data_IF_735494420334
#
_entry.id   IF_735494420334
#
_cell.length_a   1.000
_cell.length_b   1.000
_cell.length_c   1.000
_cell.angle_alpha   90.00
_cell.angle_beta   90.00
_cell.angle_gamma   90.00
#
_symmetry.space_group_name_H-M   'P 1'
#
loop_
_entity.id
_entity.type
_entity.pdbx_description
1 polymer ?
#
# COMPACT_ATOMS: atom_id res chain seq x y z
N UNK A 1 20.33 -37.41 -11.69
CA UNK A 1 20.26 -37.76 -12.93
C UNK A 1 18.81 -37.49 -13.45
N UNK A 2 17.73 -37.30 -12.76
CA UNK A 2 16.20 -37.29 -13.23
C UNK A 2 15.82 -35.84 -13.78
N UNK A 3 16.24 -34.46 -13.47
CA UNK A 3 16.03 -33.33 -13.55
C UNK A 3 15.95 -32.69 -14.66
N UNK A 4 16.70 -33.68 -15.79
CA UNK A 4 16.67 -33.63 -17.36
C UNK A 4 15.57 -33.75 -18.16
N UNK A 5 14.92 -35.09 -17.34
CA UNK A 5 13.54 -35.50 -18.41
C UNK A 5 12.42 -35.02 -18.53
N UNK A 6 12.54 -34.20 -16.96
CA UNK A 6 11.32 -33.20 -16.74
C UNK A 6 11.09 -32.45 -17.34
N UNK A 7 12.65 -31.30 -17.02
CA UNK A 7 12.86 -30.04 -18.14
C UNK A 7 12.60 -30.39 -19.53
N UNK A 8 12.95 -31.40 -20.16
CA UNK A 8 12.13 -32.15 -21.56
C UNK A 8 10.72 -31.98 -22.26
N UNK A 9 10.28 -33.08 -20.66
CA UNK A 9 8.74 -33.06 -20.85
C UNK A 9 7.80 -31.67 -21.00
N UNK A 10 8.25 -30.96 -20.45
CA UNK A 10 7.77 -29.55 -20.14
C UNK A 10 8.36 -28.79 -21.21
N UNK A 11 9.05 -28.93 -21.98
CA UNK A 11 9.28 -28.03 -23.37
C UNK A 11 8.51 -28.87 -24.46
N UNK A 12 8.24 -30.25 -24.48
CA UNK A 12 7.36 -30.23 -25.56
C UNK A 12 6.34 -30.12 -25.29
N UNK A 13 5.54 -30.62 -24.12
CA UNK A 13 3.94 -29.77 -24.16
C UNK A 13 4.04 -28.22 -24.49
N UNK A 14 4.71 -27.67 -24.06
CA UNK A 14 4.38 -26.39 -24.46
C UNK A 14 4.57 -25.81 -25.66
N UNK A 15 5.46 -26.72 -26.43
CA UNK A 15 5.46 -26.41 -28.03
C UNK A 15 4.42 -27.14 -28.83
N UNK A 16 3.39 -28.26 -27.98
CA UNK A 16 2.52 -28.72 -28.45
C UNK A 16 0.89 -28.17 -27.63
N UNK A 17 1.27 -27.19 -26.97
CA UNK A 17 0.22 -26.32 -26.65
C UNK A 17 0.28 -24.97 -28.16
N UNK A 18 1.53 -24.67 -28.04
CA UNK A 18 1.76 -23.67 -28.76
C UNK A 18 1.50 -23.63 -30.51
N UNK A 19 1.67 -24.72 -31.11
CA UNK A 19 0.77 -25.88 -32.21
C UNK A 19 -0.66 -25.47 -32.89
N UNK A 20 -1.22 -25.90 -31.26
CA UNK A 20 -2.59 -25.84 -31.29
C UNK A 20 -3.08 -24.46 -31.51
N UNK A 21 -2.97 -23.34 -30.62
CA UNK A 21 -2.82 -22.13 -30.61
C UNK A 21 -2.75 -21.02 -32.09
N UNK A 22 -1.91 -21.85 -32.58
CA UNK A 22 -1.62 -21.22 -33.31
C UNK A 22 -2.95 -20.73 -34.57
N UNK A 23 -2.99 -21.60 -35.04
CA UNK A 23 -4.84 -22.02 -35.74
C UNK A 23 -5.48 -21.67 -35.09
N UNK A 24 -6.06 -20.67 -34.43
CA UNK A 24 -6.90 -20.15 -33.73
C UNK A 24 -7.08 -18.63 -34.14
N UNK A 25 -8.54 -17.83 -33.87
CA UNK A 25 -8.40 -16.34 -33.75
C UNK A 25 -7.62 -15.82 -32.40
N UNK A 26 -7.37 -15.11 -32.33
CA UNK A 26 -6.85 -14.10 -31.12
C UNK A 26 -7.47 -14.80 -29.79
N UNK A 27 -8.94 -14.30 -29.38
CA UNK A 27 -9.50 -14.19 -28.57
C UNK A 27 -9.59 -15.62 -28.36
N UNK A 28 -10.31 -16.67 -29.29
CA UNK A 28 -9.89 -18.07 -28.59
C UNK A 28 -8.51 -18.80 -28.61
N UNK A 29 -7.77 -18.70 -28.86
CA UNK A 29 -6.38 -18.69 -28.65
C UNK A 29 -5.93 -17.44 -26.96
N UNK A 30 -6.49 -16.85 -26.76
CA UNK A 30 -6.25 -16.23 -25.32
C UNK A 30 -6.98 -17.25 -24.57
N UNK A 31 -8.07 -17.34 -24.86
CA UNK A 31 -9.22 -17.98 -23.83
C UNK A 31 -7.99 -20.09 -23.29
N UNK A 32 -7.93 -20.31 -24.53
CA UNK A 32 -7.40 -21.27 -24.56
C UNK A 32 -5.86 -21.22 -23.51
N UNK A 33 -5.06 -20.26 -23.97
CA UNK A 33 -4.37 -20.64 -23.58
C UNK A 33 -4.06 -20.62 -21.85
N UNK A 34 -4.99 -19.10 -21.23
CA UNK A 34 -5.39 -19.32 -20.34
C UNK A 34 -5.48 -20.78 -19.79
N UNK A 35 -6.65 -21.25 -20.12
CA UNK A 35 -7.04 -22.88 -19.45
C UNK A 35 -6.12 -23.93 -19.51
N UNK A 36 -5.17 -23.45 -20.18
CA UNK A 36 -4.27 -24.83 -20.60
C UNK A 36 -2.88 -24.38 -19.57
N UNK A 37 -2.89 -23.05 -19.12
CA UNK A 37 -1.88 -22.84 -18.07
C UNK A 37 -2.62 -22.72 -17.01
N UNK A 38 -3.68 -22.92 -16.55
CA UNK A 38 -4.64 -23.76 -15.33
C UNK A 38 -4.62 -24.69 -15.19
N UNK A 39 -4.12 -25.65 -15.89
CA UNK A 39 -4.24 -27.04 -16.09
C UNK A 39 -3.03 -27.35 -15.59
N UNK A 40 -1.79 -26.50 -16.05
CA UNK A 40 -0.12 -26.78 -16.00
C UNK A 40 0.10 -26.30 -14.62
N UNK A 41 -0.24 -24.93 -13.85
CA UNK A 41 -0.17 -24.51 -12.78
C UNK A 41 -1.00 -25.16 -11.60
N UNK A 42 -2.58 -25.58 -11.94
CA UNK A 42 -3.33 -26.86 -11.16
C UNK A 42 -2.33 -28.22 -10.76
N UNK A 43 -1.76 -28.45 -11.96
CA UNK A 43 -0.70 -29.98 -11.72
C UNK A 43 0.75 -29.31 -11.12
N UNK A 44 1.23 -28.59 -10.92
CA UNK A 44 2.84 -28.36 -10.50
C UNK A 44 2.17 -27.89 -9.14
N UNK A 45 0.93 -27.07 -8.82
CA UNK A 45 0.96 -26.99 -7.30
C UNK A 45 0.66 -28.09 -6.55
N UNK A 46 0.21 -29.49 -7.04
CA UNK A 46 -0.48 -30.78 -6.51
C UNK A 46 0.93 -31.44 -6.37
N UNK A 47 2.40 -31.32 -6.85
CA UNK A 47 3.50 -31.88 -7.28
C UNK A 47 4.73 -31.02 -5.84
N UNK A 48 4.48 -29.94 -6.56
CA UNK A 48 5.07 -28.46 -5.60
C UNK A 48 4.75 -27.24 -4.97
N UNK A 49 5.04 -27.31 -3.32
CA UNK A 49 3.99 -26.15 -2.74
C UNK A 49 4.21 -24.64 -3.70
N UNK A 50 5.72 -24.40 -3.83
CA UNK A 50 6.59 -23.13 -4.56
C UNK A 50 6.74 -23.47 -5.98
N UNK A 51 5.78 -23.70 -7.09
CA UNK A 51 6.14 -23.79 -8.29
C UNK A 51 7.37 -22.54 -8.51
N UNK A 52 8.51 -22.76 -9.34
CA UNK A 52 9.10 -21.56 -10.19
C UNK A 52 8.42 -21.36 -11.87
N UNK A 53 8.31 -20.37 -11.89
CA UNK A 53 7.33 -20.15 -13.44
C UNK A 53 8.37 -20.26 -14.28
N UNK A 54 8.28 -21.26 -14.98
CA UNK A 54 9.20 -22.47 -16.03
C UNK A 54 9.28 -20.94 -17.52
N UNK A 55 10.04 -20.52 -17.75
CA UNK A 55 10.37 -19.67 -19.29
C UNK A 55 9.24 -19.61 -20.51
N UNK A 56 8.37 -21.35 -20.52
CA UNK A 56 7.22 -22.08 -21.45
C UNK A 56 6.34 -20.87 -21.08
N UNK A 57 5.57 -21.49 -19.93
CA UNK A 57 4.53 -20.03 -19.96
C UNK A 57 4.26 -18.79 -20.31
N UNK A 58 5.41 -17.99 -19.89
CA UNK A 58 5.53 -16.75 -19.81
C UNK A 58 5.90 -16.46 -21.27
N UNK A 59 6.52 -17.29 -22.42
CA UNK A 59 6.72 -17.56 -23.60
C UNK A 59 5.10 -17.83 -24.28
N UNK A 60 4.25 -18.24 -23.92
CA UNK A 60 3.02 -18.43 -24.65
C UNK A 60 1.83 -17.19 -24.18
N UNK A 61 2.07 -16.49 -22.97
CA UNK A 61 1.23 -15.72 -22.71
C UNK A 61 2.09 -14.42 -23.40
N UNK A 62 3.14 -14.46 -23.71
CA UNK A 62 4.14 -13.29 -24.24
C UNK A 62 3.17 -13.35 -25.82
N UNK A 63 3.30 -14.67 -26.36
CA UNK A 63 2.63 -14.87 -28.32
C UNK A 63 1.20 -14.38 -28.13
N UNK A 64 0.39 -14.96 -27.22
CA UNK A 64 -1.02 -15.30 -27.35
C UNK A 64 -2.01 -14.09 -26.34
N UNK A 65 -1.40 -13.36 -25.45
CA UNK A 65 -2.23 -12.44 -24.65
C UNK A 65 -1.43 -10.91 -25.11
N UNK A 66 -0.36 -10.70 -24.91
CA UNK A 66 0.67 -9.65 -25.11
C UNK A 66 0.68 -9.47 -26.97
N UNK A 67 0.48 -10.87 -27.78
CA UNK A 67 0.97 -10.24 -29.10
C UNK A 67 2.13 -9.74 -29.61
N UNK A 68 3.33 -10.55 -29.11
CA UNK A 68 4.68 -10.49 -29.21
C UNK A 68 5.04 -11.49 -29.78
N UNK A 69 5.63 -11.36 -31.17
CA UNK A 69 5.98 -13.25 -31.66
C UNK A 69 7.67 -13.15 -31.46
N UNK A 70 7.70 -14.28 -31.34
CA UNK A 70 9.15 -15.03 -31.14
C UNK A 70 9.82 -14.52 -32.44
N UNK A 71 9.24 -14.81 -33.47
CA UNK A 71 10.12 -14.89 -34.98
C UNK A 71 10.36 -13.17 -35.31
N UNK A 72 11.43 -12.79 -35.69
CA UNK A 72 11.33 -11.38 -36.39
C UNK A 72 10.78 -10.97 -37.01
N UNK A 73 9.84 -11.41 -38.07
CA UNK A 73 8.79 -11.20 -39.14
C UNK A 73 6.94 -12.00 -39.24
N UNK A 74 6.34 -11.40 -38.67
CA UNK A 74 5.52 -11.11 -38.35
C UNK A 74 5.08 -9.34 -37.86
N UNK A 75 4.45 -8.71 -38.87
CA UNK A 75 3.87 -7.63 -37.75
C UNK A 75 3.01 -7.88 -37.03
N UNK A 76 3.05 -7.79 -35.55
CA UNK A 76 2.54 -7.41 -34.72
C UNK A 76 0.57 -7.67 -34.93
N UNK A 77 -0.35 -8.31 -35.07
CA UNK A 77 -1.48 -8.15 -34.88
C UNK A 77 -2.19 -7.39 -33.69
N UNK A 78 -1.85 -6.08 -33.65
CA UNK A 78 -2.77 -5.64 -32.63
C UNK A 78 -4.60 -5.64 -32.68
N UNK A 79 -4.62 -6.13 -31.56
CA UNK A 79 -6.29 -5.92 -31.49
C UNK A 79 -6.68 -4.76 -31.36
N UNK A 80 -8.35 -4.95 -31.96
CA UNK A 80 -8.94 -3.47 -31.91
C UNK A 80 -9.36 -3.22 -30.51
N UNK A 81 -9.90 -1.95 -30.31
CA UNK A 81 -10.87 -1.55 -29.13
C UNK A 81 -11.73 -2.39 -28.61
N UNK A 82 -12.48 -3.25 -29.32
CA UNK A 82 -13.32 -4.11 -28.89
C UNK A 82 -12.89 -5.12 -28.92
N UNK A 83 -11.75 -5.60 -29.16
CA UNK A 83 -11.55 -7.33 -28.93
C UNK A 83 -10.35 -7.16 -27.83
N UNK A 84 -10.07 -5.68 -27.46
CA UNK A 84 -9.06 -5.49 -26.34
C UNK A 84 -10.16 -5.63 -25.00
N UNK A 85 -11.49 -5.42 -25.06
CA UNK A 85 -12.48 -5.07 -24.20
C UNK A 85 -12.73 -6.72 -24.00
N UNK A 86 -13.02 -7.46 -24.92
CA UNK A 86 -13.69 -8.29 -25.02
C UNK A 86 -12.14 -9.46 -24.33
N UNK A 87 -10.95 -9.43 -24.68
CA UNK A 87 -9.81 -9.71 -23.80
C UNK A 87 -9.49 -9.32 -22.39
N UNK A 88 -10.50 -8.25 -22.18
CA UNK A 88 -10.38 -7.89 -20.78
C UNK A 88 -11.46 -8.76 -19.99
N UNK A 89 -12.31 -8.86 -20.24
CA UNK A 89 -13.91 -9.67 -20.39
C UNK A 89 -13.17 -11.15 -19.66
N UNK A 90 -12.78 -11.52 -20.53
CA UNK A 90 -12.48 -12.62 -21.26
C UNK A 90 -11.53 -13.01 -19.88
N UNK A 91 -10.50 -12.47 -19.36
CA UNK A 91 -9.67 -12.82 -18.40
C UNK A 91 -10.21 -12.28 -16.47
N UNK A 92 -11.25 -11.16 -17.06
CA UNK A 92 -11.60 -10.96 -15.44
C UNK A 92 -12.38 -12.12 -15.61
N UNK A 93 -13.26 -13.28 -16.39
CA UNK A 93 -14.13 -13.98 -15.79
C UNK A 93 -13.66 -15.24 -15.55
N UNK A 94 -12.31 -15.60 -16.41
CA UNK A 94 -11.45 -16.59 -16.03
C UNK A 94 -10.99 -16.42 -14.24
N UNK A 95 -10.10 -15.22 -13.81
CA UNK A 95 -10.08 -14.68 -12.41
C UNK A 95 -11.48 -14.68 -11.87
N UNK A 96 -12.61 -14.92 -11.93
CA UNK A 96 -13.93 -15.01 -11.48
C UNK A 96 -14.26 -16.88 -11.10
N UNK A 97 -13.91 -17.60 -11.91
CA UNK A 97 -14.49 -18.91 -12.17
C UNK A 97 -13.07 -19.82 -11.58
N UNK A 98 -11.95 -19.40 -11.49
CA UNK A 98 -10.91 -20.16 -11.64
C UNK A 98 -11.27 -19.93 -9.68
N UNK A 99 -11.15 -21.19 -9.22
CA UNK A 99 -11.61 -21.57 -7.42
C UNK A 99 -10.47 -21.64 -6.35
N UNK A 100 -9.20 -21.98 -6.86
CA UNK A 100 -7.59 -22.12 -6.28
C UNK A 100 -7.36 -20.51 -6.21
N UNK A 101 -7.15 -19.89 -5.23
CA UNK A 101 -6.73 -18.48 -5.35
C UNK A 101 -4.99 -19.15 -5.49
N UNK A 102 -4.75 -20.21 -4.80
CA UNK A 102 -2.75 -20.16 -5.62
C UNK A 102 -2.44 -20.23 -7.04
N UNK A 103 -3.21 -20.92 -7.76
CA UNK A 103 -3.60 -20.88 -9.89
C UNK A 103 -4.13 -19.48 -9.99
N UNK A 104 -4.74 -18.80 -9.45
CA UNK A 104 -5.39 -17.61 -9.60
C UNK A 104 -3.80 -16.68 -9.21
N UNK A 105 -3.15 -16.46 -8.45
CA UNK A 105 -1.89 -15.91 -8.45
C UNK A 105 -0.71 -15.58 -8.87
N UNK A 106 -0.24 -17.57 -9.32
CA UNK A 106 0.48 -17.62 -10.24
C UNK A 106 0.33 -17.65 -11.65
N UNK A 107 -1.01 -17.22 -12.14
CA UNK A 107 -1.29 -17.41 -13.37
C UNK A 107 -1.01 -15.49 -13.83
N UNK A 108 -1.74 -14.88 -12.63
CA UNK A 108 -1.75 -13.21 -12.66
C UNK A 108 0.22 -13.00 -12.29
N UNK A 109 0.68 -13.59 -11.90
CA UNK A 109 2.23 -12.94 -11.68
C UNK A 109 2.86 -13.93 -12.74
N UNK A 110 2.24 -14.31 -14.01
CA UNK A 110 3.09 -15.09 -14.87
C UNK A 110 2.21 -14.08 -16.28
N UNK A 111 1.36 -13.21 -15.91
CA UNK A 111 0.92 -12.41 -16.78
C UNK A 111 1.54 -11.10 -16.71
N UNK A 112 1.92 -10.72 -15.29
CA UNK A 112 2.07 -9.02 -14.84
C UNK A 112 3.42 -8.68 -14.46
N UNK A 113 4.05 -9.95 -14.09
CA UNK A 113 5.42 -9.62 -12.97
C UNK A 113 6.34 -9.06 -14.34
N UNK A 114 7.61 -8.06 -14.11
CA UNK A 114 8.26 -7.92 -15.25
C UNK A 114 9.34 -8.67 -15.96
N UNK A 115 9.07 -8.92 -16.78
CA UNK A 115 10.57 -9.86 -17.63
C UNK A 115 11.90 -9.14 -17.82
N UNK A 116 12.05 -7.88 -17.40
CA UNK A 116 12.93 -7.10 -17.91
C UNK A 116 13.05 -7.24 -19.90
N UNK A 117 12.11 -6.96 -20.16
CA UNK A 117 11.39 -7.25 -21.89
C UNK A 117 10.97 -6.40 -22.60
N UNK A 118 11.28 -6.32 -23.54
CA UNK A 118 10.34 -5.29 -24.65
C UNK A 118 8.43 -5.43 -24.53
N UNK A 119 8.04 -6.60 -23.89
CA UNK A 119 6.67 -7.10 -23.74
C UNK A 119 6.45 -5.95 -22.03
N UNK A 120 7.33 -5.64 -21.28
CA UNK A 120 6.67 -5.46 -19.93
C UNK A 120 5.56 -4.07 -20.01
N UNK A 121 5.95 -3.18 -21.10
CA UNK A 121 5.23 -1.87 -21.14
C UNK A 121 3.63 -2.59 -21.76
N UNK A 122 3.62 -3.55 -22.36
CA UNK A 122 2.32 -4.02 -23.01
C UNK A 122 1.87 -5.00 -21.64
N UNK A 123 2.75 -5.50 -21.09
CA UNK A 123 2.05 -6.18 -19.37
C UNK A 123 1.43 -5.31 -18.85
N UNK A 124 1.66 -4.33 -18.66
CA UNK A 124 1.63 -2.85 -17.74
C UNK A 124 0.51 -1.90 -18.28
N UNK A 125 0.16 -2.00 -19.67
CA UNK A 125 -0.55 -1.32 -20.35
C UNK A 125 -1.84 -2.18 -20.12
N UNK A 126 -1.83 -3.02 -20.10
CA UNK A 126 -2.92 -4.17 -20.32
C UNK A 126 -3.41 -4.13 -18.51
N UNK A 127 -2.42 -4.76 -17.74
CA UNK A 127 -2.42 -4.35 -16.16
C UNK A 127 -3.33 -3.27 -16.08
N UNK A 128 -3.01 -2.21 -16.37
CA UNK A 128 -4.21 -0.92 -16.01
C UNK A 128 -5.26 -1.19 -16.35
N UNK A 129 -5.82 -1.54 -17.54
CA UNK A 129 -6.87 -2.07 -18.05
C UNK A 129 -7.35 -2.44 -17.64
N UNK A 130 -6.86 -3.82 -17.12
CA UNK A 130 -7.78 -5.24 -16.50
C UNK A 130 -7.86 -4.96 -14.78
N UNK A 131 -7.00 -4.26 -14.38
CA UNK A 131 -7.33 -3.33 -12.77
C UNK A 131 -8.05 -2.31 -12.62
N UNK A 132 -8.06 -1.63 -13.68
CA UNK A 132 -9.46 -0.61 -13.95
C UNK A 132 -10.63 -0.77 -14.17
N UNK A 133 -10.73 -2.39 -15.36
CA UNK A 133 -12.03 -2.85 -15.86
C UNK A 133 -12.63 -3.58 -14.09
N UNK A 134 -11.54 -4.17 -13.26
CA UNK A 134 -11.64 -4.80 -12.05
C UNK A 134 -12.41 -3.70 -11.14
N UNK A 135 -12.07 -2.64 -11.04
CA UNK A 135 -12.88 -1.51 -9.92
C UNK A 135 -13.94 -1.32 -10.96
N UNK A 136 -14.36 -1.17 -12.22
CA UNK A 136 -15.56 -0.22 -12.32
C UNK A 136 -16.30 -1.67 -12.70
N UNK A 137 -16.27 -2.85 -12.44
CA UNK A 137 -17.28 -4.23 -12.19
C UNK A 137 -16.76 -5.11 -11.20
N UNK A 138 -16.74 -4.51 -10.22
CA UNK A 138 -16.14 -4.86 -8.70
C UNK A 138 -15.54 -6.55 -8.87
N UNK A 139 -14.69 -6.41 -9.58
CA UNK A 139 -14.21 -8.42 -9.98
C UNK A 139 -13.03 -8.57 -9.00
N UNK A 140 -13.30 -8.61 -7.41
CA UNK A 140 -12.76 -8.66 -6.33
C UNK A 140 -11.69 -9.66 -6.24
N UNK A 141 -11.65 -10.58 -7.40
CA UNK A 141 -10.79 -11.93 -6.94
C UNK A 141 -9.68 -11.45 -7.90
N UNK A 142 -9.71 -10.52 -8.99
CA UNK A 142 -8.04 -9.29 -9.95
C UNK A 142 -8.08 -8.69 -9.02
N UNK A 143 -8.62 -8.29 -8.19
CA UNK A 143 -8.04 -6.94 -7.19
C UNK A 143 -7.75 -7.71 -6.33
N UNK A 144 -7.67 -8.52 -5.69
CA UNK A 144 -6.68 -9.27 -4.63
C UNK A 144 -5.65 -10.16 -5.40
N UNK A 145 -5.52 -10.35 -6.45
CA UNK A 145 -4.64 -10.66 -7.47
C UNK A 145 -3.66 -9.37 -7.35
N UNK A 146 -3.95 -8.31 -7.88
CA UNK A 146 -3.34 -6.88 -8.51
C UNK A 146 -2.67 -6.57 -6.24
N UNK A 147 -3.46 -6.92 -5.13
CA UNK A 147 -2.80 -6.19 -3.98
C UNK A 147 -1.57 -7.83 -4.27
N UNK A 148 -1.86 -8.38 -4.14
CA UNK A 148 -0.70 -9.34 -4.00
C UNK A 148 0.90 -9.22 -4.75
N UNK A 149 0.24 -8.78 -6.30
CA UNK A 149 1.14 -8.15 -7.18
C UNK A 149 1.87 -7.06 -6.79
N UNK A 150 1.45 -5.88 -5.97
CA UNK A 150 1.51 -4.78 -5.56
C UNK A 150 3.08 -5.47 -4.40
N UNK A 151 2.40 -5.86 -3.63
CA UNK A 151 3.70 -6.62 -2.65
C UNK A 151 4.70 -7.51 -2.79
N UNK A 152 4.63 -7.65 -4.15
CA UNK A 152 5.64 -8.19 -5.20
C UNK A 152 6.52 -8.02 -6.01
N UNK A 153 6.38 -6.86 -6.34
CA UNK A 153 7.08 -6.33 -7.97
C UNK A 153 7.39 -5.08 -7.50
N UNK A 154 8.80 -4.62 -8.09
CA UNK A 154 9.30 -3.26 -7.34
C UNK A 154 8.29 -2.24 -7.75
N UNK A 155 8.83 -1.03 -7.00
CA UNK A 155 8.29 -0.04 -6.77
C UNK A 155 7.49 1.01 -7.86
N UNK A 156 8.44 1.18 -8.55
CA UNK A 156 8.67 1.61 -10.27
C UNK A 156 7.27 1.53 -11.09
N UNK A 157 6.76 -0.06 -10.98
CA UNK A 157 5.65 -0.56 -11.74
C UNK A 157 4.50 -0.40 -11.02
N UNK A 158 4.54 -0.59 -9.80
CA UNK A 158 3.35 -0.06 -8.86
C UNK A 158 2.83 1.32 -9.08
N UNK A 159 3.70 2.32 -8.84
CA UNK A 159 3.46 3.73 -9.02
C UNK A 159 3.28 3.50 -10.29
N UNK A 160 3.39 3.29 -11.50
CA UNK A 160 2.83 2.88 -12.88
C UNK A 160 1.53 2.80 -12.64
N UNK A 161 1.00 1.55 -11.80
CA UNK A 161 -0.42 1.02 -11.86
C UNK A 161 -0.90 1.84 -11.11
N UNK A 162 -0.68 2.40 -10.33
CA UNK A 162 -0.95 3.82 -9.27
C UNK A 162 -1.44 5.08 -10.14
N UNK A 163 -0.50 5.39 -11.00
CA UNK A 163 -0.96 6.88 -12.07
C UNK A 163 -2.29 6.35 -12.83
N UNK A 164 -1.82 5.19 -13.30
CA UNK A 164 -3.08 4.98 -14.50
C UNK A 164 -4.66 4.79 -13.96
N UNK A 165 -4.41 4.65 -12.22
CA UNK A 165 -5.74 4.13 -12.02
C UNK A 165 -6.18 5.54 -11.17
N UNK A 166 -5.44 6.92 -10.78
CA UNK A 166 -5.36 7.83 -10.61
C UNK A 166 -6.21 8.77 -11.80
N UNK A 167 -5.29 8.56 -12.76
CA UNK A 167 -6.23 9.03 -14.20
C UNK A 167 -7.03 8.53 -14.62
N UNK A 168 -7.39 7.45 -14.81
CA UNK A 168 -8.94 7.08 -15.00
C UNK A 168 -9.82 7.29 -13.97
N UNK A 169 -9.91 7.51 -12.70
CA UNK A 169 -10.57 7.83 -11.55
C UNK A 169 -10.88 9.22 -10.64
N UNK A 170 -9.77 9.65 -10.51
CA UNK A 170 -9.73 10.80 -10.52
C UNK A 170 -9.27 12.20 -11.27
N UNK A 171 -9.12 12.04 -11.99
CA UNK A 171 -8.76 13.21 -13.21
C UNK A 171 -9.22 13.32 -14.72
N UNK A 172 -9.66 12.08 -14.89
CA UNK A 172 -10.21 11.98 -16.83
C UNK A 172 -11.75 12.46 -16.67
N UNK A 173 -12.61 11.27 -15.53
CA UNK A 173 -13.91 11.25 -15.51
C UNK A 173 -14.43 11.90 -14.06
N UNK A 174 -15.26 13.20 -14.03
CA UNK A 174 -15.82 13.76 -13.30
C UNK A 174 -16.73 12.95 -12.40
N UNK A 175 -16.60 12.80 -11.19
CA UNK A 175 -17.66 11.46 -9.89
C UNK A 175 -17.02 10.05 -10.58
N UNK A 176 -16.10 9.99 -11.12
CA UNK A 176 -15.60 8.25 -11.27
C UNK A 176 -14.82 7.66 -9.74
N UNK A 177 -14.40 8.99 -8.85
CA UNK A 177 -14.09 8.55 -7.94
C UNK A 177 -15.00 7.42 -6.88
N UNK A 178 -16.03 7.69 -6.82
CA UNK A 178 -17.17 7.21 -6.37
C UNK A 178 -17.03 5.23 -6.66
N UNK A 179 -16.60 5.05 -7.64
CA UNK A 179 -16.85 3.45 -8.03
C UNK A 179 -15.32 3.59 -7.73
N UNK A 180 -14.42 4.14 -7.64
CA UNK A 180 -13.13 3.59 -7.09
C UNK A 180 -13.09 3.36 -5.09
N UNK A 181 -13.74 4.56 -4.53
CA UNK A 181 -14.63 4.33 -3.24
C UNK A 181 -15.09 3.09 -2.56
N UNK A 182 -15.73 2.54 -3.32
CA UNK A 182 -16.68 1.42 -3.48
C UNK A 182 -15.90 0.28 -3.13
N UNK A 183 -14.70 -0.19 -3.66
CA UNK A 183 -13.32 -1.39 -3.71
C UNK A 183 -13.01 -1.56 -1.52
N UNK A 184 -13.49 -0.30 -1.06
CA UNK A 184 -12.94 -0.50 0.28
C UNK A 184 -13.72 -1.94 0.97
N UNK A 185 -15.06 -1.80 1.19
CA UNK A 185 -15.45 -2.93 1.57
C UNK A 185 -15.29 -4.43 0.89
N UNK A 186 -14.93 -4.47 -0.45
CA UNK A 186 -14.47 -5.67 -1.20
C UNK A 186 -13.51 -6.14 -1.43
N UNK A 187 -12.67 -5.01 -1.39
CA UNK A 187 -11.32 -5.23 -1.55
C UNK A 187 -9.97 -4.61 -0.81
N UNK A 188 -10.32 -4.56 0.63
CA UNK A 188 -9.37 -3.39 1.66
C UNK A 188 -8.09 -3.81 1.62
N UNK A 189 -7.28 -5.24 1.23
CA UNK A 189 -6.61 -5.75 0.88
C UNK A 189 -5.63 -4.64 -0.32
N UNK A 190 -6.62 -4.64 -1.68
CA UNK A 190 -6.08 -3.89 -2.46
C UNK A 190 -5.91 -2.36 -2.36
N UNK A 191 -7.29 -1.48 -1.46
CA UNK A 191 -7.52 -0.40 -0.80
C UNK A 191 -5.82 -0.07 -0.03
N UNK A 192 -5.26 -1.20 0.86
CA UNK A 192 -4.48 -0.83 1.67
C UNK A 192 -2.86 -0.69 0.73
N UNK A 193 -2.65 -1.31 -0.34
CA UNK A 193 -1.80 -1.65 -1.30
C UNK A 193 -1.48 -0.26 -2.55
N UNK A 194 -3.19 -0.26 -2.42
CA UNK A 194 -3.21 1.29 -3.75
C UNK A 194 -2.96 2.27 -2.51
N UNK A 195 -2.93 2.79 -1.40
CA UNK A 195 -2.76 4.04 -0.94
C UNK A 195 -1.32 4.02 -0.43
N UNK A 196 -0.70 3.08 -0.51
CA UNK A 196 1.04 2.52 -0.31
C UNK A 196 1.38 3.03 -1.66
N UNK A 197 0.53 2.57 -2.83
CA UNK A 197 1.52 3.08 -4.37
C UNK A 197 1.69 4.92 -4.43
N UNK A 198 0.03 5.05 -4.14
CA UNK A 198 0.13 6.68 -4.82
C UNK A 198 0.58 7.44 -3.90
N UNK A 199 0.90 7.16 -2.49
CA UNK A 199 1.75 7.84 -1.35
C UNK A 199 3.40 7.80 -1.62
N UNK A 200 3.99 6.65 -2.25
CA UNK A 200 5.30 6.55 -3.14
C UNK A 200 4.83 7.33 -4.46
N UNK A 201 4.23 7.44 -5.34
CA UNK A 201 4.04 8.31 -6.70
C UNK A 201 3.86 10.02 -5.91
N UNK A 202 2.64 10.20 -5.44
CA UNK A 202 2.56 12.18 -5.06
C UNK A 202 3.32 12.32 -3.64
N UNK A 203 4.62 12.56 -4.05
CA UNK A 203 5.50 12.77 -2.69
C UNK A 203 5.60 14.16 -2.38
N UNK A 204 4.93 14.94 -3.25
CA UNK A 204 4.66 16.48 -2.83
C UNK A 204 6.20 17.25 -3.17
N UNK A 205 7.25 16.85 -3.63
CA UNK A 205 8.32 17.19 -3.96
C UNK A 205 8.25 18.30 -4.99
N UNK A 206 7.43 17.98 -5.97
CA UNK A 206 7.18 19.36 -7.42
C UNK A 206 5.16 19.59 -6.55
N UNK A 207 4.83 20.85 -7.29
CA UNK A 207 3.46 20.71 -7.60
C UNK A 207 2.81 19.97 -8.60
N UNK A 208 3.45 19.36 -9.21
CA UNK A 208 2.80 18.20 -10.12
C UNK A 208 2.52 16.94 -9.51
N UNK A 209 3.24 16.76 -8.16
CA UNK A 209 3.39 15.47 -7.39
C UNK A 209 3.19 15.49 -5.94
N UNK A 210 1.73 16.73 -6.37
CA UNK A 210 1.03 17.15 -4.91
C UNK A 210 -0.25 15.69 -5.33
N UNK A 211 -0.84 15.38 -4.71
CA UNK A 211 -1.81 14.48 -5.00
C UNK A 211 -3.73 15.30 -5.21
N UNK A 212 -4.15 14.51 -6.31
CA UNK A 212 -5.67 15.18 -7.03
C UNK A 212 -6.39 15.13 -5.53
N UNK A 213 -7.39 16.24 -5.49
CA UNK A 213 -8.21 16.30 -4.25
C UNK A 213 -8.79 15.70 -3.94
N UNK A 214 -9.89 14.74 -5.45
CA UNK A 214 -10.81 13.57 -5.18
C UNK A 214 -9.48 12.17 -4.65
N UNK A 215 -8.85 11.93 -5.00
CA UNK A 215 -7.56 11.37 -4.48
C UNK A 215 -7.72 11.30 -3.01
N UNK A 216 -7.24 11.96 -2.17
CA UNK A 216 -7.11 12.68 -0.95
C UNK A 216 -8.28 12.67 -0.22
N UNK A 217 -9.44 12.91 -1.00
CA UNK A 217 -10.82 12.84 -0.04
C UNK A 217 -10.64 10.95 0.00
N UNK A 218 -10.75 10.96 -0.99
CA UNK A 218 -11.12 9.44 -0.98
C UNK A 218 -10.12 8.33 0.31
N UNK A 219 -8.65 8.80 0.13
CA UNK A 219 -7.94 8.41 1.22
C UNK A 219 -8.06 8.65 2.18
N UNK A 220 -8.29 9.80 2.85
CA UNK A 220 -8.82 10.22 3.76
C UNK A 220 -10.15 9.44 4.31
N UNK A 221 -11.11 9.56 3.32
CA UNK A 221 -12.53 9.10 3.74
C UNK A 221 -12.14 7.15 4.25
N UNK A 222 -11.85 6.46 3.60
CA UNK A 222 -10.93 4.97 4.11
C UNK A 222 -10.57 4.96 4.89
N UNK A 223 -9.16 5.53 5.76
CA UNK A 223 -8.67 5.93 6.73
C UNK A 223 -9.55 6.01 7.72
N UNK A 224 -10.21 6.82 7.52
CA UNK A 224 -11.30 7.21 8.86
C UNK A 224 -11.87 6.29 9.10
N UNK A 225 -12.39 5.62 7.90
CA UNK A 225 -13.78 4.31 8.34
C UNK A 225 -13.22 3.53 9.19
N UNK A 226 -12.09 3.11 8.35
CA UNK A 226 -11.22 1.82 9.32
C UNK A 226 -9.73 2.10 9.18
N UNK A 227 -9.41 2.65 10.46
CA UNK A 227 -7.72 3.14 10.40
C UNK A 227 -7.12 1.50 10.43
N UNK A 228 -7.42 0.69 10.75
CA UNK A 228 -7.02 -0.94 10.77
C UNK A 228 -6.61 -0.95 8.99
N UNK A 229 -7.61 0.03 8.03
CA UNK A 229 -7.05 -0.70 6.92
C UNK A 229 -5.85 -0.39 6.07
N UNK A 230 -4.96 0.91 7.12
CA UNK A 230 -3.19 0.89 6.88
C UNK A 230 -2.38 -0.13 7.45
N UNK A 231 -2.99 -1.05 8.06
CA UNK A 231 -2.51 -2.22 8.60
C UNK A 231 -2.00 -3.54 7.93
N UNK A 232 -3.49 -3.70 7.05
CA UNK A 232 -3.90 -4.90 7.01
C UNK A 232 -3.71 -6.11 6.25
N UNK A 233 -2.10 -5.07 5.45
CA UNK A 233 -0.82 -5.72 4.69
C UNK A 233 0.02 -6.55 5.92
N UNK A 234 0.45 -5.58 6.58
CA UNK A 234 1.35 -6.23 8.47
C UNK A 234 0.57 -7.28 9.02
N UNK A 235 -0.76 -6.97 8.77
CA UNK A 235 -1.29 -7.71 9.48
C UNK A 235 -1.88 -9.42 9.16
N UNK A 236 -1.94 -9.49 7.50
CA UNK A 236 -1.95 -11.06 7.32
C UNK A 236 -0.87 -11.45 6.43
N UNK A 237 0.18 -11.00 6.35
CA UNK A 237 1.56 -10.90 5.78
C UNK A 237 2.25 -11.54 6.41
N UNK A 238 2.86 -13.24 6.49
CA UNK A 238 3.75 -13.85 6.77
C UNK A 238 5.04 -13.07 7.12
N UNK A 239 5.90 -12.39 7.71
CA UNK A 239 7.13 -11.26 7.77
C UNK A 239 8.34 -12.24 7.41
N UNK A 240 8.76 -12.28 6.25
CA UNK A 240 9.78 -12.68 6.18
C UNK A 240 11.28 -11.58 6.22
N UNK A 241 11.74 -11.86 7.35
CA UNK A 241 13.14 -11.06 7.63
C UNK A 241 13.54 -9.98 7.00
N UNK A 242 13.48 -9.80 5.88
CA UNK A 242 13.99 -8.40 5.12
C UNK A 242 12.66 -8.23 3.97
N UNK A 243 12.27 -7.10 3.90
CA UNK A 243 11.46 -6.87 2.19
C UNK A 243 13.06 -6.05 1.43
N UNK A 244 12.77 -6.68 0.38
CA UNK A 244 13.63 -6.25 -1.02
C UNK A 244 14.06 -4.64 -1.41
N UNK A 245 15.00 -3.98 -1.64
CA UNK A 245 15.36 -2.98 -1.65
C UNK A 245 14.37 -2.39 -2.96
N UNK A 246 13.92 -1.35 -3.06
CA UNK A 246 13.37 -0.88 -4.07
C UNK A 246 11.78 -1.75 -4.61
N UNK A 247 11.54 -2.23 -3.45
CA UNK A 247 9.73 -2.53 -3.66
C UNK A 247 8.81 -1.54 -2.84
N UNK A 248 7.56 -1.75 -2.37
CA UNK A 248 6.74 -0.48 -2.05
C UNK A 248 7.21 -1.34 -0.36
N UNK A 249 6.85 0.04 0.92
CA UNK A 249 6.46 -0.66 1.91
C UNK A 249 5.59 -1.71 2.88
N UNK A 250 5.79 -2.24 3.75
CA UNK A 250 4.90 -2.88 4.02
C UNK A 250 3.60 -2.22 4.63
N UNK A 251 3.42 -0.85 4.73
CA UNK A 251 2.25 -0.06 5.37
C UNK A 251 2.51 1.36 4.20
N UNK A 252 1.40 2.31 4.42
CA UNK A 252 1.59 3.13 3.71
C UNK A 252 1.74 4.35 5.00
N UNK A 253 2.03 4.15 6.00
CA UNK A 253 2.78 4.86 7.55
C UNK A 253 3.46 5.87 6.75
N UNK A 254 4.84 5.04 6.53
CA UNK A 254 5.85 6.33 6.20
C UNK A 254 5.40 7.22 4.72
N UNK A 255 4.54 6.75 3.85
CA UNK A 255 4.14 7.80 2.77
C UNK A 255 2.79 8.79 3.39
N UNK A 256 1.87 8.23 4.26
CA UNK A 256 1.39 9.41 4.90
C UNK A 256 1.54 10.20 6.07
N UNK A 257 2.89 10.03 6.28
CA UNK A 257 3.51 10.93 7.54
C UNK A 257 4.22 11.67 6.58
N UNK A 258 4.82 11.22 5.62
CA UNK A 258 5.11 12.28 4.33
C UNK A 258 4.11 13.11 3.88
N UNK A 259 3.14 12.72 3.34
CA UNK A 259 1.99 13.70 3.05
C UNK A 259 1.22 15.01 4.14
N UNK A 260 1.48 14.03 5.34
CA UNK A 260 1.11 15.08 6.65
C UNK A 260 1.73 16.30 6.76
N UNK A 261 3.21 15.75 6.55
CA UNK A 261 4.45 16.77 7.28
C UNK A 261 4.26 17.94 6.23
N UNK A 262 4.42 17.42 5.14
CA UNK A 262 5.16 18.27 4.16
C UNK A 262 3.84 18.96 3.23
N UNK A 263 2.87 18.68 3.60
CA UNK A 263 1.52 19.24 2.99
C UNK A 263 1.80 21.29 3.52
N UNK A 264 1.78 21.04 4.46
CA UNK A 264 1.74 22.96 5.01
C UNK A 264 2.60 23.87 3.49
N UNK A 265 3.99 22.97 3.72
CA UNK A 265 5.17 23.77 2.89
C UNK A 265 4.72 23.28 1.66
N UNK A 266 4.68 22.66 0.97
CA UNK A 266 4.56 22.36 -0.79
C UNK A 266 2.59 23.04 -1.57
N UNK A 267 1.99 23.42 -0.21
CA UNK A 267 0.85 24.11 -0.72
C UNK A 267 1.23 25.97 -0.28
N UNK A 268 1.93 26.19 0.15
CA UNK A 268 2.26 27.74 0.56
C UNK A 268 3.98 27.81 -0.69
N UNK A 269 4.07 26.98 -1.40
CA UNK A 269 5.44 27.31 -2.64
C UNK A 269 4.15 26.98 -3.60
N UNK A 270 3.19 26.23 -3.80
CA UNK A 270 2.48 26.36 -4.90
C UNK A 270 1.79 27.95 -4.81
N UNK A 271 1.43 28.28 -3.94
CA UNK A 271 0.92 29.44 -3.56
C UNK A 271 2.10 30.94 -3.79
N UNK A 272 2.97 30.76 -3.66
CA UNK A 272 4.22 31.53 -3.93
C UNK A 272 4.55 31.48 -5.85
N UNK A 273 4.10 30.34 -6.13
CA UNK A 273 5.01 30.05 -7.31
C UNK A 273 3.48 30.57 -8.42
N UNK A 274 2.50 30.49 -8.06
CA UNK A 274 1.05 31.34 -8.74
C UNK A 274 1.29 32.77 -8.81
N UNK A 275 1.51 33.15 -7.32
CA UNK A 275 1.96 35.26 -7.56
C UNK A 275 3.14 35.65 -8.39
N UNK A 276 3.66 34.57 -8.78
CA UNK A 276 5.33 35.13 -8.86
C UNK A 276 4.68 34.70 -10.65
N UNK A 277 4.17 33.92 -11.55
CA UNK A 277 3.82 33.76 -12.47
C UNK A 277 3.08 34.93 -13.27
N UNK A 278 2.53 36.05 -12.91
CA UNK A 278 1.81 36.70 -13.47
C UNK A 278 0.62 36.39 -14.06
N UNK A 279 -0.51 35.09 -13.68
CA UNK A 279 -1.19 35.17 -14.30
C UNK A 279 -2.33 35.82 -14.26
N UNK A 280 -2.74 36.67 -14.76
CA UNK A 280 -4.28 37.80 -14.48
C UNK A 280 -4.69 37.12 -15.72
N UNK A 281 -4.46 36.10 -16.67
CA UNK A 281 -5.41 35.28 -17.56
C UNK A 281 -6.94 35.34 -16.39
N UNK A 282 -7.65 36.32 -17.09
CA UNK A 282 -9.24 36.53 -17.07
C UNK A 282 -10.17 35.48 -17.51
N UNK A 283 -10.38 34.25 -16.97
CA UNK A 283 -11.75 33.40 -16.75
C UNK A 283 -12.25 33.57 -15.50
N UNK A 284 -13.36 34.27 -15.94
CA UNK A 284 -14.44 34.53 -14.25
C UNK A 284 -14.68 33.19 -13.92
N UNK A 285 -14.12 32.70 -13.00
CA UNK A 285 -14.14 31.61 -11.89
C UNK A 285 -14.80 32.30 -10.75
N UNK A 286 -15.90 32.17 -10.06
CA UNK A 286 -16.76 33.00 -9.13
C UNK A 286 -15.66 32.68 -7.69
N UNK A 287 -15.27 33.92 -7.26
CA UNK A 287 -14.47 34.77 -6.45
C UNK A 287 -14.52 33.70 -4.99
N UNK A 288 -15.43 33.32 -4.52
CA UNK A 288 -15.94 32.06 -3.36
C UNK A 288 -15.46 30.48 -3.60
N UNK A 289 -15.40 30.02 -4.62
CA UNK A 289 -14.95 28.68 -4.57
C UNK A 289 -13.18 28.19 -4.41
N UNK A 290 -12.54 29.09 -4.51
CA UNK A 290 -11.37 28.95 -4.16
C UNK A 290 -10.55 28.86 -2.57
N UNK A 291 -11.55 30.30 -1.67
CA UNK A 291 -11.27 29.79 -0.44
C UNK A 291 -11.21 28.53 0.95
N UNK A 292 -12.55 28.27 -0.07
CA UNK A 292 -13.01 27.09 0.54
C UNK A 292 -12.18 25.98 -0.26
N UNK A 293 -11.87 25.76 -0.95
CA UNK A 293 -10.78 24.27 -1.12
C UNK A 293 -9.89 24.28 -0.86
N UNK A 294 -8.70 25.81 -0.40
CA UNK A 294 -7.75 25.99 -0.33
C UNK A 294 -7.74 25.52 1.75
N UNK A 295 -8.92 25.64 2.40
CA UNK A 295 -9.59 25.40 3.89
C UNK A 295 -9.82 23.90 4.31
N UNK A 296 -10.59 23.42 3.16
CA UNK A 296 -10.70 22.43 3.09
C UNK A 296 -9.68 21.28 3.33
N UNK A 297 -8.74 21.59 1.98
CA UNK A 297 -7.85 20.89 1.84
C UNK A 297 -6.58 20.49 2.88
N UNK A 298 -6.37 21.69 4.02
CA UNK A 298 -5.88 21.58 5.51
C UNK A 298 -6.68 21.24 6.04
N UNK A 299 -7.82 21.02 5.83
CA UNK A 299 -8.75 20.20 7.40
C UNK A 299 -8.65 18.61 7.24
N UNK A 300 -8.28 18.39 5.26
CA UNK A 300 -8.59 16.98 4.98
C UNK A 300 -6.85 16.50 5.37
N UNK A 301 -5.82 16.97 5.63
CA UNK A 301 -4.64 16.64 6.03
C UNK A 301 -4.65 16.26 7.03
N UNK A 302 -5.23 17.90 8.21
CA UNK A 302 -5.50 17.27 9.85
C UNK A 302 -5.98 16.35 10.13
N UNK A 303 -7.34 15.99 9.42
CA UNK A 303 -7.74 14.30 9.52
C UNK A 303 -6.60 13.41 9.42
N UNK A 304 -6.53 13.10 8.13
CA UNK A 304 -5.38 12.45 7.93
C UNK A 304 -4.11 11.99 9.23
N UNK A 305 -4.01 13.50 9.48
CA UNK A 305 -2.22 13.52 10.68
C UNK A 305 -3.15 12.57 12.11
N UNK A 306 -4.04 12.73 12.42
CA UNK A 306 -4.48 12.83 13.41
C UNK A 306 -5.45 10.86 13.29
N UNK A 307 -5.44 10.95 12.06
CA UNK A 307 -5.86 9.31 11.96
C UNK A 307 -4.58 8.50 12.14
N UNK A 308 -3.21 8.81 11.19
CA UNK A 308 -2.30 8.17 10.72
C UNK A 308 -1.40 7.84 12.51
N UNK A 309 -1.36 9.43 13.65
CA UNK A 309 -1.42 8.90 15.32
C UNK A 309 -1.91 7.78 15.64
N UNK A 310 -3.61 8.02 15.70
CA UNK A 310 -4.50 6.97 15.70
C UNK A 310 -3.82 5.48 15.93
N UNK A 311 -3.65 5.32 14.33
CA UNK A 311 -2.93 3.69 13.77
C UNK A 311 -1.58 3.54 14.79
N UNK A 312 -0.79 4.30 15.01
CA UNK A 312 0.51 4.09 16.42
C UNK A 312 0.16 3.78 17.32
N UNK A 313 -1.04 4.53 17.86
CA UNK A 313 -1.38 3.91 18.93
C UNK A 313 -1.84 2.32 19.15
N UNK A 314 -2.74 2.15 18.27
CA UNK A 314 -3.10 0.39 17.76
C UNK A 314 -1.90 -0.02 17.20
N UNK A 315 -1.20 -0.35 16.68
CA UNK A 315 -0.21 -0.41 16.47
C UNK A 315 0.82 -1.14 17.33
N UNK A 316 0.72 -0.27 18.45
CA UNK A 316 1.82 -1.32 19.41
C UNK A 316 1.40 -2.72 20.10
N UNK A 317 -0.05 -2.66 20.10
CA UNK A 317 -0.91 -3.89 20.45
C UNK A 317 -0.29 -4.61 19.30
N UNK A 318 -0.47 -4.35 18.22
CA UNK A 318 -0.22 -5.59 16.94
C UNK A 318 1.16 -5.84 17.37
N UNK A 319 1.98 -5.26 17.53
CA UNK A 319 3.29 -5.12 16.97
C UNK A 319 3.74 -6.57 18.34
N UNK A 320 3.02 -5.96 19.83
CA UNK A 320 3.53 -6.97 20.82
C UNK A 320 3.02 -8.18 20.85
N UNK A 321 1.17 -8.67 20.30
CA UNK A 321 1.22 -9.72 19.74
C UNK A 321 1.64 -10.48 19.44
N UNK A 322 2.50 -9.98 17.57
CA UNK A 322 3.41 -10.82 17.00
C UNK A 322 4.37 -10.95 17.02
N UNK A 323 4.86 -10.57 18.47
CA UNK A 323 6.49 -10.83 18.96
C UNK A 323 7.48 -10.02 18.22
N UNK A 324 7.26 -8.64 17.53
CA UNK A 324 7.88 -7.83 16.76
C UNK A 324 8.10 -6.45 17.14
N UNK A 325 7.74 -5.97 18.83
CA UNK A 325 7.77 -4.83 19.15
C UNK A 325 9.67 -4.61 18.85
N UNK A 326 9.81 -3.52 19.26
CA UNK A 326 11.46 -3.20 18.88
C UNK A 326 12.08 -3.82 17.86
N UNK A 327 11.38 -4.75 16.89
CA UNK A 327 12.42 -5.78 16.26
C UNK A 327 12.19 -5.48 14.89
N UNK A 328 10.71 -4.97 14.48
CA UNK A 328 10.27 -4.73 13.16
C UNK A 328 9.77 -2.93 13.35
N UNK A 329 10.60 -1.88 12.29
CA UNK A 329 9.75 -0.80 11.96
C UNK A 329 9.04 -1.17 10.94
N UNK A 330 8.41 -0.13 10.96
CA UNK A 330 7.28 -0.10 9.76
C UNK A 330 7.06 1.51 9.20
N UNK A 331 8.19 2.33 9.72
CA UNK A 331 8.72 3.67 9.52
C UNK A 331 10.24 3.04 9.49
N UNK A 332 10.34 3.08 8.45
CA UNK A 332 12.07 2.66 8.58
C UNK A 332 12.79 4.72 8.64
N UNK A 333 13.72 4.22 9.19
CA UNK A 333 14.71 5.94 9.07
C UNK A 333 15.40 6.35 8.50
N UNK A 334 15.65 5.30 7.22
CA UNK A 334 16.33 5.78 5.79
C UNK A 334 15.22 6.78 5.26
N UNK A 335 14.02 6.50 5.70
CA UNK A 335 12.75 7.35 4.68
C UNK A 335 12.50 9.20 5.73
N UNK A 336 13.49 9.35 7.14
CA UNK A 336 13.06 10.11 7.42
C UNK A 336 13.86 11.10 7.17
N UNK A 337 15.38 10.80 7.36
CA UNK A 337 16.48 11.26 6.28
C UNK A 337 16.08 12.27 5.47
N UNK A 338 15.83 11.92 3.86
CA UNK A 338 15.57 12.93 3.22
C UNK A 338 14.20 13.77 3.36
N UNK A 339 13.09 13.09 4.48
CA UNK A 339 12.07 13.82 4.64
C UNK A 339 12.80 15.15 5.03
N UNK A 340 13.18 14.86 6.26
CA UNK A 340 14.18 16.02 7.07
C UNK A 340 14.66 17.09 6.41
N UNK A 341 15.79 16.66 5.32
CA UNK A 341 16.60 17.35 4.78
C UNK A 341 15.61 18.18 3.33
N UNK A 342 14.46 17.66 3.08
CA UNK A 342 13.28 18.46 2.17
C UNK A 342 12.90 19.22 3.02
N UNK A 343 12.28 19.20 4.01
CA UNK A 343 11.88 20.00 5.08
C UNK A 343 13.00 21.70 5.25
N UNK A 344 14.18 20.88 6.04
CA UNK A 344 15.02 22.15 6.09
C UNK A 344 15.22 22.67 4.55
N UNK A 345 15.15 22.39 3.44
CA UNK A 345 15.64 23.37 2.03
C UNK A 345 14.19 23.84 1.80
N UNK A 346 12.76 23.27 2.13
CA UNK A 346 11.38 24.31 1.91
C UNK A 346 11.32 25.14 2.55
N UNK A 347 11.72 25.09 4.08
CA UNK A 347 11.56 25.97 4.76
C UNK A 347 12.56 27.46 4.64
N UNK A 348 14.03 27.46 3.87
CA UNK A 348 14.73 27.86 3.43
C UNK A 348 14.17 28.61 2.24
N UNK A 349 13.88 27.77 1.49
CA UNK A 349 13.55 28.03 -0.07
C UNK A 349 12.12 29.50 -0.23
N UNK A 350 11.34 28.57 0.99
CA UNK A 350 10.31 29.62 1.43
C UNK A 350 9.87 31.00 1.84
N UNK A 351 11.37 31.36 2.60
CA UNK A 351 11.68 32.13 3.63
C UNK A 351 10.68 31.62 5.23
N UNK A 352 11.60 31.54 6.16
CA UNK A 352 11.15 31.91 7.26
C UNK A 352 10.07 32.33 7.80
N UNK A 353 10.15 33.91 7.77
CA UNK A 353 9.11 35.25 7.63
C UNK A 353 7.94 35.03 6.91
N UNK A 354 7.92 34.46 5.68
CA UNK A 354 6.71 34.52 4.79
C UNK A 354 6.16 33.39 4.99
N UNK A 355 7.02 32.03 5.76
CA UNK A 355 5.91 31.27 5.92
C UNK A 355 6.20 30.34 7.31
N UNK A 356 6.04 31.02 8.30
CA UNK A 356 6.30 30.76 9.57
C UNK A 356 5.21 29.70 10.08
N UNK A 357 3.69 30.12 10.06
CA UNK A 357 3.08 29.21 9.82
C UNK A 357 2.99 27.74 9.72
N UNK A 358 3.37 27.66 8.37
CA UNK A 358 3.30 26.64 7.67
C UNK A 358 4.74 25.73 7.92
N UNK A 359 5.95 26.12 8.38
CA UNK A 359 7.20 25.50 9.41
C UNK A 359 6.55 24.74 10.34
N UNK A 360 6.30 25.90 11.00
CA UNK A 360 5.52 25.70 12.75
C UNK A 360 5.06 24.05 12.81
N UNK A 361 3.67 24.37 11.39
CA UNK A 361 2.52 23.07 11.01
C UNK A 361 3.70 21.70 10.87
N UNK A 362 4.38 21.84 10.08
CA UNK A 362 4.80 21.14 9.24
C UNK A 362 5.94 20.44 10.41
N UNK A 363 6.80 20.87 10.98
CA UNK A 363 7.51 20.77 12.32
C UNK A 363 6.76 19.68 13.07
N UNK A 364 5.76 20.19 13.78
CA UNK A 364 4.59 20.10 14.87
C UNK A 364 4.55 18.37 14.58
N UNK A 365 3.82 18.56 13.23
CA UNK A 365 3.41 17.07 12.58
C UNK A 365 4.21 16.08 12.36
N UNK A 366 5.73 16.48 12.29
CA UNK A 366 6.94 15.92 12.06
C UNK A 366 7.54 15.03 13.35
N UNK A 367 6.98 16.21 14.58
CA UNK A 367 7.71 15.67 15.92
C UNK A 367 6.52 14.70 16.63
N UNK A 368 5.02 15.17 16.80
CA UNK A 368 3.66 14.02 16.81
C UNK A 368 4.39 12.93 16.05
N UNK A 369 4.48 12.37 14.92
CA UNK A 369 4.56 11.39 14.16
C UNK A 369 6.02 10.69 14.66
N UNK A 370 7.13 11.31 14.60
CA UNK A 370 8.39 10.83 15.32
C UNK A 370 8.04 9.96 16.86
N UNK A 371 7.68 10.86 17.64
CA UNK A 371 7.15 10.48 18.99
C UNK A 371 6.29 9.84 18.97
N UNK A 372 4.92 9.33 18.17
CA UNK A 372 4.03 8.47 18.17
C UNK A 372 5.17 6.86 17.43
N UNK A 373 5.75 7.09 16.60
CA UNK A 373 6.33 6.00 15.68
C UNK A 373 7.06 5.07 16.27
N UNK A 374 8.08 6.56 17.31
CA UNK A 374 9.39 5.47 18.58
C UNK A 374 7.83 5.04 19.72
N UNK A 375 7.22 5.78 20.02
CA UNK A 375 6.27 5.01 21.62
C UNK A 375 5.47 3.80 21.14
N UNK A 376 5.41 3.69 19.94
CA UNK A 376 4.26 2.62 19.43
C UNK A 376 5.55 1.12 19.01
N UNK A 377 6.97 1.55 18.62
CA UNK A 377 8.09 0.69 18.14
C UNK A 377 8.14 0.57 16.97
N UNK A 378 7.14 1.65 16.28
CA UNK A 378 7.34 1.27 14.57
C UNK A 378 8.25 2.43 13.95
N UNK A 379 9.30 3.01 14.21
CA UNK A 379 10.34 3.22 14.39
C UNK A 379 11.50 2.92 14.89
N UNK A 380 12.63 2.17 14.60
CA UNK A 380 13.64 1.71 15.24
C UNK A 380 14.65 3.02 15.52
N UNK A 381 15.03 3.64 16.04
CA UNK A 381 15.96 4.66 16.12
C UNK A 381 16.07 5.11 17.80
N UNK A 382 17.68 5.46 18.07
CA UNK A 382 17.90 6.84 19.05
C UNK A 382 17.06 7.81 19.08
N UNK A 383 17.23 8.41 20.09
CA UNK A 383 17.10 9.96 20.73
C UNK A 383 18.49 10.73 19.87
N UNK A 384 19.46 10.20 20.26
CA UNK A 384 20.94 10.73 19.39
C UNK A 384 21.02 10.86 17.75
N UNK A 385 20.54 9.37 17.25
CA UNK A 385 19.97 9.49 15.86
C UNK A 385 18.96 10.79 15.26
N UNK A 386 17.56 10.74 15.95
CA UNK A 386 17.14 12.07 15.87
C UNK A 386 17.61 13.73 16.08
N UNK A 387 18.22 13.46 16.73
CA UNK A 387 19.14 14.86 17.35
C UNK A 387 20.03 15.37 16.30
N UNK A 388 20.59 13.96 15.80
CA UNK A 388 21.34 14.25 14.38
C UNK A 388 21.18 14.95 12.96
N UNK A 389 20.05 14.01 13.22
CA UNK A 389 19.04 13.91 11.74
C UNK A 389 18.24 15.41 11.85
N UNK A 390 17.60 15.56 13.13
CA UNK A 390 16.86 16.97 13.04
C UNK A 390 17.89 17.91 13.09
N UNK A 391 19.03 18.20 13.78
CA UNK A 391 19.74 19.35 13.57
C UNK A 391 19.56 20.11 12.62
N UNK A 392 19.49 20.16 12.06
CA UNK A 392 19.22 20.89 10.17
C UNK A 392 18.03 21.98 10.43
N UNK A 393 17.10 21.44 11.28
CA UNK A 393 15.54 22.05 10.96
C UNK A 393 15.96 23.06 12.06
N UNK A 394 14.74 24.34 11.55
CA UNK A 394 14.52 25.50 12.39
C UNK A 394 14.03 24.88 13.95
N UNK A 395 14.01 26.38 14.40
CA UNK A 395 13.47 25.97 16.16
C UNK A 395 12.27 24.96 16.18
N UNK A 396 11.85 24.48 16.68
CA UNK A 396 10.15 24.12 16.89
C UNK A 396 10.18 23.50 18.29
N UNK A 397 9.51 24.28 18.72
CA UNK A 397 9.27 23.59 20.77
C UNK A 397 8.88 22.25 20.95
N UNK A 398 7.71 21.74 19.79
CA UNK A 398 7.50 20.53 20.35
C UNK A 398 8.45 19.63 20.06
N UNK A 399 9.02 19.30 18.59
CA UNK A 399 10.84 18.57 18.21
C UNK A 399 11.60 18.63 18.87
N UNK A 400 11.85 19.92 19.58
CA UNK A 400 13.02 20.21 21.13
C UNK A 400 12.66 19.41 22.01
N UNK A 401 11.46 19.59 22.15
CA UNK A 401 10.72 18.26 23.60
C UNK A 401 10.97 16.99 23.30
N UNK A 402 10.96 16.31 21.93
CA UNK A 402 11.05 15.72 21.49
C UNK A 402 12.35 14.57 21.47
N UNK A 403 13.10 15.48 21.21
CA UNK A 403 14.48 14.81 20.62
C UNK A 403 15.67 15.32 22.00
N UNK A 404 14.72 16.02 23.02
CA UNK A 404 15.82 15.94 24.53
C UNK A 404 15.19 15.37 25.31
N UNK A 405 13.89 14.53 25.11
CA UNK A 405 13.32 14.19 26.19
C UNK A 405 13.84 13.21 27.09
N UNK A 406 13.45 13.08 28.45
CA UNK A 406 14.13 12.52 29.43
C UNK A 406 14.52 10.70 28.74
N UNK A 407 15.42 10.47 29.19
CA UNK A 407 16.13 9.42 28.72
C UNK A 407 15.54 8.31 29.77
N UNK A 408 14.51 7.40 29.62
CA UNK A 408 14.40 6.15 29.84
C UNK A 408 15.30 5.07 29.66
N UNK A 409 15.86 4.58 30.72
CA UNK A 409 17.03 3.59 31.06
C UNK A 409 16.63 2.64 30.31
N UNK A 410 16.79 2.41 29.53
CA UNK A 410 17.00 0.97 28.39
C UNK A 410 18.23 1.01 28.26
N UNK A 411 18.49 -0.64 28.63
CA UNK A 411 20.13 -1.17 28.42
C UNK A 411 20.91 -1.27 29.75
N UNK A 412 20.26 -1.51 30.98
CA UNK A 412 21.10 -2.75 31.52
C UNK A 412 20.29 -4.15 32.18
N UNK A 413 21.17 -4.31 31.74
CA UNK A 413 20.61 -6.02 31.82
C UNK A 413 19.71 -6.64 33.30
N UNK A 414 18.95 -6.98 33.00
CA UNK A 414 18.52 -7.61 34.50
C UNK A 414 18.20 -9.22 33.97
N UNK A 415 18.56 -9.77 34.91
CA UNK A 415 18.43 -11.41 34.66
C UNK A 415 16.44 -11.33 35.09
N UNK A 416 16.33 -12.80 34.95
CA UNK A 416 14.81 -13.49 34.65
C UNK A 416 13.80 -13.05 35.87
N UNK A 417 12.67 -13.19 35.96
CA UNK A 417 11.71 -13.22 36.91
C UNK A 417 11.56 -11.93 38.02
N UNK A 418 10.83 -10.72 37.74
CA UNK A 418 9.10 -10.98 38.49
C UNK A 418 8.24 -10.36 37.28
N UNK A 419 6.98 -10.49 37.80
CA UNK A 419 5.77 -9.82 37.00
C UNK A 419 5.15 -8.56 38.04
N UNK A 420 5.48 -7.77 37.73
CA UNK A 420 4.70 -6.52 38.31
C UNK A 420 3.05 -6.84 37.63
N UNK A 421 1.60 -6.81 38.56
CA UNK A 421 0.58 -6.57 37.77
C UNK A 421 0.00 -5.21 37.45
N UNK A 422 -0.83 -5.43 36.67
CA UNK A 422 -1.70 -3.95 35.94
C UNK A 422 -2.70 -3.17 37.04
N UNK A 423 -2.03 -2.39 37.26
CA UNK A 423 -2.93 -1.65 38.50
C UNK A 423 -2.31 0.11 38.62
N UNK A 424 -1.63 0.30 37.74
CA UNK A 424 -1.54 1.94 37.89
C UNK A 424 -1.45 2.96 37.17
N UNK A 425 -2.83 3.87 37.33
CA UNK A 425 -3.35 5.08 36.93
C UNK A 425 -3.11 6.39 37.52
N UNK A 426 -2.62 7.56 37.61
CA UNK A 426 -2.43 8.45 38.58
C UNK A 426 -4.28 8.68 38.48
N UNK A 427 -4.16 9.78 40.14
CA UNK A 427 -5.64 10.03 40.22
C UNK A 427 -5.94 11.58 40.11
N UNK A 428 -7.79 12.14 39.78
CA UNK A 428 -7.56 12.73 39.40
C UNK A 428 -8.82 12.65 40.38
N UNK A 429 -9.22 14.58 41.32
CA UNK A 429 -10.46 14.37 42.39
C UNK A 429 -11.73 14.53 42.02
N UNK A 430 -12.64 13.97 42.72
CA UNK A 430 -14.20 14.35 42.83
C UNK A 430 -14.71 13.42 44.17
N UNK A 431 -15.83 13.58 44.55
CA UNK A 431 -15.66 13.36 46.18
C UNK A 431 -17.25 12.47 45.90
N UNK A 432 -17.78 11.54 47.52
CA UNK A 432 -18.08 10.19 47.41
C UNK A 432 -19.64 10.06 47.79
N UNK A 433 -20.39 9.31 47.12
CA UNK A 433 -21.86 8.97 47.79
C UNK A 433 -21.76 7.36 47.75
N UNK A 434 -22.08 6.38 49.21
CA UNK A 434 -22.76 6.04 49.71
C UNK A 434 -23.31 4.01 48.94
N UNK A 435 -22.28 3.34 49.33
CA UNK A 435 -22.83 1.81 49.92
C UNK A 435 -23.28 0.77 49.13
N UNK A 436 -23.49 0.03 49.32
CA UNK A 436 -22.69 -1.83 49.38
C UNK A 436 -23.40 -2.74 48.33
N UNK A 437 -22.43 -3.91 48.09
CA UNK A 437 -22.06 -4.83 47.41
C UNK A 437 -22.85 -5.75 48.08
N UNK A 438 -23.57 -6.72 47.18
CA UNK A 438 -24.01 -8.22 47.51
C UNK A 438 -23.79 -9.08 46.08
N UNK A 439 -23.35 -10.54 46.81
CA UNK A 439 -23.92 -11.91 45.67
C UNK A 439 -22.58 -12.12 45.14
N UNK A 440 -22.33 -13.85 44.89
CA UNK A 440 -21.01 -14.25 45.00
C UNK A 440 -21.43 -16.28 44.22
N UNK A 441 -20.82 -15.94 43.63
CA UNK A 441 -20.11 -17.56 42.87
C UNK A 441 -21.14 -18.32 41.81
N UNK A 442 -21.06 -19.45 41.48
CA UNK A 442 -19.66 -20.56 41.32
C UNK A 442 -19.31 -20.94 40.15
N UNK A 443 -17.72 -20.47 40.09
CA UNK A 443 -16.99 -22.40 39.03
C UNK A 443 -17.22 -22.91 38.06
N UNK A 444 -16.59 -23.23 37.25
CA UNK A 444 -15.43 -24.26 36.30
C UNK A 444 -16.79 -25.37 35.49
N UNK A 445 -15.65 -26.03 34.73
CA UNK A 445 -14.72 -26.58 34.54
C UNK A 445 -13.91 -26.78 33.38
N UNK A 446 -12.47 -27.38 33.46
CA UNK A 446 -11.36 -27.46 32.57
C UNK A 446 -11.88 -28.75 31.80
N UNK A 447 -11.26 -29.07 30.79
CA UNK A 447 -9.92 -28.91 29.89
C UNK A 447 -9.79 -29.80 28.84
N UNK A 448 -9.21 -29.77 27.02
CA UNK A 448 -8.21 -30.39 27.65
C UNK A 448 -7.23 -29.31 26.50
N UNK A 449 -6.28 -30.24 25.75
CA UNK A 449 -4.76 -29.91 24.81
C UNK A 449 -5.09 -29.75 23.49
N UNK A 450 -4.05 -29.25 22.66
CA UNK A 450 -3.15 -29.32 21.31
C UNK A 450 -3.74 -30.02 20.19
N UNK A 451 -3.84 -29.17 19.60
CA UNK A 451 -3.49 -29.66 17.93
C UNK A 451 -2.87 -28.39 16.94
N UNK A 452 -1.73 -29.24 16.52
CA UNK A 452 -0.82 -28.16 15.46
C UNK A 452 -1.58 -27.25 14.43
N UNK A 453 -1.06 -26.24 14.13
CA UNK A 453 -1.08 -25.07 12.90
C UNK A 453 -1.34 -25.72 11.56
N UNK A 454 -2.29 -25.27 11.02
CA UNK A 454 -1.86 -25.33 9.10
C UNK A 454 -2.31 -23.88 9.01
N UNK A 455 -1.21 -23.61 8.12
CA UNK A 455 -1.29 -22.17 7.31
C UNK A 455 -2.35 -22.27 5.80
N UNK A 456 -3.91 -21.32 6.51
CA UNK A 456 -4.89 -21.38 5.53
C UNK A 456 -6.12 -21.13 6.05
N UNK A 457 -6.48 -20.41 7.22
CA UNK A 457 -7.44 -19.80 7.46
C UNK A 457 -7.47 -18.18 7.58
N UNK A 458 -8.17 -17.52 7.01
CA UNK A 458 -8.40 -16.07 7.15
C UNK A 458 -9.31 -15.85 7.86
N UNK A 459 -9.02 -14.82 9.01
CA UNK A 459 -9.94 -14.51 10.29
C UNK A 459 -11.02 -13.71 9.52
N UNK A 460 -12.17 -13.94 9.79
CA UNK A 460 -13.55 -13.09 9.62
C UNK A 460 -13.20 -11.76 10.01
N UNK A 461 -13.37 -10.61 9.41
CA UNK A 461 -12.94 -9.27 9.63
C UNK A 461 -14.79 -8.99 10.09
N UNK A 462 -15.10 -8.75 11.49
CA UNK A 462 -16.19 -8.10 12.16
C UNK A 462 -16.12 -6.64 11.62
N UNK A 463 -17.02 -5.81 11.50
CA UNK A 463 -17.07 -4.26 11.52
C UNK A 463 -17.42 -4.54 13.04
N UNK A 464 -16.73 -3.72 14.04
CA UNK A 464 -17.69 -3.03 15.33
C UNK A 464 -18.69 -2.26 14.92
N UNK A 465 -20.09 -2.07 15.26
CA UNK A 465 -21.05 -1.52 15.70
C UNK A 465 -21.29 -0.54 16.93
#
# INVERSE_FOLDING_TARGET
MRPSQEASSGRSAMSDIRHSLVRRDALSAAKEVLYHLDLYFSSQLQTAPLPMVEKGPIELLEEFIFHMPKDRNPKPKRLNSLQELQLLEIMCNYFLEQTKDSVRQILFSSLFSPQGNKADDSRMALLGKLVSMAVAVLRVPVLECAASWLQRTPAVYCVRLARALVEDYCSLVPGSVQTLKQIFSASPRFCCQFITAVTSLYDLSSDELIPPIDLLEMVVSWIFEDPRLILITFLNTPIAANLPIGYLELTPLTGLIRWCVKAPLAYKRQKKASISNGHIGSKIVPKDSKVGSDQDCHAMYSKLHLSVLQVMMILQGHLTEKNLYGRLGLVMFDHILPLVEEISRLSDELNPLNATSEIELSLDRLAQALQMAMASGALLCTRDDLRTVCARLPHNNLLQLVISGPVQPQQQQQPAHTSLPPGFYPHIHTPPLGYPAHGARPSHPTLPSVQSFIPGMTFPYRPLH
#
